data_IF_983429619182
#
_entry.id   IF_983429619182
#
_cell.length_a   1.000
_cell.length_b   1.000
_cell.length_c   1.000
_cell.angle_alpha   90.00
_cell.angle_beta   90.00
_cell.angle_gamma   90.00
#
_symmetry.space_group_name_H-M   'P 1'
#
loop_
_entity.id
_entity.type
_entity.pdbx_description
1 polymer ?
#
# COMPACT_ATOMS: atom_id res chain seq x y z
N UNK A 1 -15.67 23.09 12.44
CA UNK A 1 -15.08 22.11 13.19
C UNK A 1 -15.06 20.99 12.40
N UNK A 2 -13.75 20.88 11.98
CA UNK A 2 -13.09 19.14 11.27
C UNK A 2 -13.59 18.53 12.27
N UNK A 3 -14.33 17.65 12.03
CA UNK A 3 -14.58 15.68 12.17
C UNK A 3 -13.41 15.54 12.31
N UNK A 4 -12.27 15.36 13.20
CA UNK A 4 -10.86 14.73 13.04
C UNK A 4 -10.86 13.41 12.84
N UNK A 5 -10.17 13.44 11.41
CA UNK A 5 -10.01 11.72 10.92
C UNK A 5 -8.99 11.07 12.31
N UNK A 6 -9.61 9.86 12.77
CA UNK A 6 -8.56 9.73 13.57
C UNK A 6 -8.19 8.50 12.58
N UNK A 7 -6.76 8.51 12.91
CA UNK A 7 -5.70 7.30 12.76
C UNK A 7 -5.70 6.05 13.41
N UNK A 8 -5.13 4.94 12.96
CA UNK A 8 -5.29 3.64 13.64
C UNK A 8 -3.82 3.09 13.37
N UNK A 9 -2.65 3.37 14.20
CA UNK A 9 -1.53 3.07 14.16
C UNK A 9 -1.81 1.11 14.44
N UNK A 10 -2.74 0.58 15.40
CA UNK A 10 -2.87 -0.66 15.65
C UNK A 10 -3.35 -1.19 14.27
N UNK A 11 -4.22 -1.07 13.59
CA UNK A 11 -4.76 -1.30 12.06
C UNK A 11 -3.50 -1.79 11.46
N UNK A 12 -2.78 -0.66 11.34
CA UNK A 12 -1.16 -0.45 10.64
C UNK A 12 -0.50 -1.47 10.75
N UNK A 13 -0.63 -2.04 12.03
CA UNK A 13 0.56 -2.80 12.48
C UNK A 13 -0.31 -4.49 12.29
N UNK A 14 -1.20 -4.60 12.73
CA UNK A 14 -2.15 -5.91 12.51
C UNK A 14 -2.52 -6.30 10.99
N UNK A 15 -2.24 -5.01 10.19
CA UNK A 15 -2.12 -5.18 8.57
C UNK A 15 -0.68 -5.76 8.19
N UNK A 16 0.50 -5.09 8.82
CA UNK A 16 2.07 -5.55 8.74
C UNK A 16 1.99 -6.85 9.15
N UNK A 17 1.58 -7.09 10.03
CA UNK A 17 2.15 -8.67 10.67
C UNK A 17 1.23 -9.55 9.25
N UNK A 18 0.03 -9.31 9.31
CA UNK A 18 -0.95 -10.11 8.34
C UNK A 18 -0.48 -10.91 7.23
N UNK A 19 0.51 -9.33 6.00
CA UNK A 19 0.85 -9.34 5.03
C UNK A 19 2.49 -9.94 5.07
N UNK A 20 3.14 -9.80 5.41
CA UNK A 20 4.84 -9.62 5.95
C UNK A 20 4.51 -10.12 7.52
N UNK A 21 4.45 -11.57 7.56
CA UNK A 21 4.09 -11.90 8.74
C UNK A 21 5.89 -12.03 9.66
N UNK A 22 6.86 -12.33 8.84
CA UNK A 22 8.47 -12.93 8.79
C UNK A 22 9.00 -12.09 8.08
N UNK A 23 8.49 -11.10 7.32
CA UNK A 23 9.20 -10.50 6.33
C UNK A 23 9.86 -9.06 6.70
N UNK A 24 10.17 -8.01 6.27
CA UNK A 24 10.82 -6.72 6.15
C UNK A 24 9.44 -6.14 5.91
N UNK A 25 9.23 -5.08 6.90
CA UNK A 25 8.17 -3.54 6.82
C UNK A 25 8.90 -2.72 5.48
N UNK A 26 9.29 -2.36 4.20
CA UNK A 26 9.98 -1.97 4.01
C UNK A 26 8.96 -0.33 3.69
N UNK A 27 8.70 0.63 4.88
CA UNK A 27 7.71 1.67 4.88
C UNK A 27 8.29 3.13 4.61
N UNK A 28 7.76 3.47 3.40
CA UNK A 28 7.74 5.20 2.91
C UNK A 28 6.84 6.16 3.06
N UNK A 29 7.27 7.26 3.37
CA UNK A 29 6.36 8.24 3.76
C UNK A 29 6.79 9.88 2.67
N UNK A 30 5.46 9.99 1.91
CA UNK A 30 5.39 11.09 0.94
C UNK A 30 4.48 12.51 1.76
N UNK A 31 5.54 13.59 1.62
CA UNK A 31 5.16 14.89 2.20
C UNK A 31 3.86 15.33 0.88
N UNK A 32 2.62 15.52 1.43
CA UNK A 32 1.61 16.37 0.69
C UNK A 32 2.05 17.63 0.17
N UNK A 33 2.91 18.01 0.61
CA UNK A 33 3.52 19.51 -0.10
C UNK A 33 4.87 19.17 -1.18
N UNK A 34 5.19 17.74 -1.34
CA UNK A 34 6.12 17.11 -2.09
C UNK A 34 7.76 17.82 -1.45
N UNK A 35 8.87 17.44 -2.14
CA UNK A 35 10.09 16.62 -1.84
C UNK A 35 10.47 15.77 -1.69
N UNK A 36 11.64 14.80 -1.37
CA UNK A 36 11.81 13.65 -1.67
C UNK A 36 11.55 12.22 -0.72
N UNK A 37 10.81 11.43 -0.91
CA UNK A 37 10.65 10.42 -0.11
C UNK A 37 11.15 10.39 1.30
N UNK A 38 10.84 9.72 2.33
CA UNK A 38 11.76 9.37 3.47
C UNK A 38 11.12 8.01 3.50
N UNK A 39 11.88 6.92 4.30
CA UNK A 39 11.17 5.47 4.54
C UNK A 39 12.26 5.15 5.59
N UNK A 40 11.80 3.62 6.41
CA UNK A 40 12.19 2.93 7.55
C UNK A 40 12.04 1.57 6.55
N UNK A 41 13.03 0.72 7.05
CA UNK A 41 13.04 -0.82 7.25
C UNK A 41 12.66 -1.39 8.80
N UNK A 42 11.79 -1.90 9.09
CA UNK A 42 11.67 -2.80 10.08
C UNK A 42 11.80 -4.62 9.82
N UNK A 43 11.98 -4.74 11.14
CA UNK A 43 11.53 -6.84 10.88
C UNK A 43 10.49 -6.48 12.01
N UNK A 44 9.15 -7.65 12.41
CA UNK A 44 8.38 -8.09 13.08
C UNK A 44 9.02 -7.51 14.47
N UNK A 45 10.15 -7.94 14.96
CA UNK A 45 10.63 -7.95 15.90
C UNK A 45 10.64 -6.48 16.88
N UNK A 46 10.81 -5.27 15.60
CA UNK A 46 11.15 -3.65 15.70
C UNK A 46 9.56 -3.30 15.57
N UNK A 47 8.67 -3.77 16.03
CA UNK A 47 7.37 -3.22 16.12
C UNK A 47 6.56 -2.24 17.19
N UNK A 48 7.47 -2.01 18.12
CA UNK A 48 7.41 -0.73 18.81
C UNK A 48 8.08 0.28 18.25
N UNK A 49 9.27 0.32 16.99
CA UNK A 49 9.53 1.76 16.72
C UNK A 49 8.96 1.78 15.45
N UNK A 50 8.60 0.71 14.59
CA UNK A 50 7.66 1.09 13.59
C UNK A 50 6.49 1.35 14.16
N UNK A 51 5.40 1.36 15.54
CA UNK A 51 4.30 2.45 15.85
C UNK A 51 4.79 3.09 16.21
N UNK A 52 6.14 3.87 16.83
CA UNK A 52 6.89 5.21 16.87
C UNK A 52 6.47 6.21 16.21
N UNK A 53 7.46 5.33 14.53
CA UNK A 53 7.72 5.84 13.21
C UNK A 53 6.23 6.27 12.66
N UNK A 54 5.31 5.29 12.47
CA UNK A 54 4.20 5.57 11.86
C UNK A 54 3.15 7.20 12.56
N UNK A 55 3.30 6.96 14.05
CA UNK A 55 2.76 7.52 14.93
C UNK A 55 3.40 9.23 14.61
N UNK A 56 4.47 9.15 14.88
CA UNK A 56 5.05 10.87 14.51
C UNK A 56 5.14 10.86 13.15
N UNK A 57 4.19 10.87 11.91
CA UNK A 57 4.32 10.63 11.00
C UNK A 57 2.78 11.25 10.24
N UNK A 58 1.85 10.20 11.04
CA UNK A 58 0.35 10.73 10.68
C UNK A 58 0.18 12.00 10.81
N UNK A 59 -0.95 12.30 9.64
CA UNK A 59 -1.23 13.69 9.47
C UNK A 59 -0.56 14.63 9.12
N UNK A 60 1.27 14.08 8.91
CA UNK A 60 2.17 15.08 8.72
C UNK A 60 2.92 14.01 7.00
N UNK A 61 2.73 12.88 6.93
CA UNK A 61 2.97 12.69 5.41
C UNK A 61 1.82 11.30 5.10
N UNK A 62 1.75 10.75 4.04
CA UNK A 62 1.34 9.94 3.26
C UNK A 62 1.47 8.47 4.11
N UNK A 63 2.11 7.56 4.59
CA UNK A 63 2.36 6.71 4.55
C UNK A 63 1.85 5.20 3.93
N UNK A 64 3.10 4.15 2.96
CA UNK A 64 2.79 3.62 1.92
C UNK A 64 3.85 2.54 3.05
N UNK A 65 3.32 1.00 2.11
CA UNK A 65 4.25 -0.09 2.52
C UNK A 65 5.29 -0.83 1.10
N UNK A 66 5.54 -1.40 1.28
CA UNK A 66 6.08 -2.09 0.27
C UNK A 66 5.55 -3.38 -0.16
N UNK A 67 4.90 -3.85 -1.32
CA UNK A 67 3.76 -4.75 -1.49
C UNK A 67 4.82 -5.91 -1.60
N UNK A 68 5.38 -6.59 -2.07
CA UNK A 68 6.45 -7.41 -2.51
C UNK A 68 7.67 -7.49 -1.48
N UNK A 69 8.52 -8.52 -1.25
CA UNK A 69 9.47 -8.90 -0.38
C UNK A 69 10.90 -8.21 -0.87
N UNK A 70 11.50 -7.23 -0.16
CA UNK A 70 12.52 -6.66 -0.35
C UNK A 70 13.40 -7.19 -0.18
N UNK A 71 14.43 -7.12 -0.67
CA UNK A 71 15.92 -8.21 -0.16
C UNK A 71 16.40 -8.08 1.29
N UNK A 72 16.88 -8.76 1.84
CA UNK A 72 16.91 -8.90 3.62
C UNK A 72 17.85 -7.55 3.88
N UNK A 73 18.89 -7.17 3.36
CA UNK A 73 19.77 -6.06 3.51
C UNK A 73 19.46 -5.02 3.00
N UNK A 74 18.04 -4.50 2.75
CA UNK A 74 17.60 -3.61 1.91
C UNK A 74 17.56 -2.76 3.56
N UNK A 75 18.07 -1.34 3.23
CA UNK A 75 17.48 -0.26 4.24
C UNK A 75 17.33 1.28 3.37
N UNK A 76 16.95 1.42 2.56
CA UNK A 76 16.69 2.35 1.57
C UNK A 76 15.32 3.02 1.43
N UNK A 77 15.38 3.98 1.31
CA UNK A 77 13.56 5.06 1.51
C UNK A 77 12.70 4.38 0.66
N UNK A 78 12.55 3.93 -0.64
CA UNK A 78 11.78 3.29 -1.55
C UNK A 78 12.43 2.33 -2.11
N UNK A 79 12.14 1.11 -2.13
CA UNK A 79 12.57 -0.02 -3.36
C UNK A 79 12.21 0.38 -4.53
N UNK A 80 13.78 -0.22 -5.36
CA UNK A 80 13.57 -0.56 -6.58
C UNK A 80 13.01 -2.10 -7.13
N UNK A 81 13.14 -2.08 -8.31
CA UNK A 81 12.79 -3.34 -8.80
C UNK A 81 14.09 -4.45 -8.81
N UNK A 82 15.36 -3.45 -8.30
CA UNK A 82 16.53 -4.43 -8.04
C UNK A 82 16.57 -4.48 -6.68
N UNK A 83 15.61 -4.30 -5.95
CA UNK A 83 15.77 -4.92 -4.46
C UNK A 83 14.69 -5.74 -4.08
N UNK A 84 13.85 -5.79 -5.18
CA UNK A 84 12.85 -6.83 -4.74
C UNK A 84 13.23 -8.55 -5.47
N UNK A 85 13.02 -9.35 -4.37
CA UNK A 85 13.36 -11.09 -4.54
C UNK A 85 12.44 -11.75 -4.11
N UNK A 86 11.46 -11.75 -4.22
CA UNK A 86 9.98 -12.18 -4.43
C UNK A 86 8.52 -11.38 -4.48
N UNK A 87 7.60 -11.59 -5.40
CA UNK A 87 6.50 -11.61 -5.54
C UNK A 87 5.58 -12.62 -4.45
N UNK A 88 4.90 -11.53 -3.58
CA UNK A 88 3.81 -12.71 -2.78
C UNK A 88 2.43 -12.28 -3.36
N UNK A 89 2.37 -11.52 -3.88
CA UNK A 89 0.84 -10.33 -4.57
C UNK A 89 0.90 -9.82 -6.16
N UNK A 90 -0.29 -10.36 -6.47
CA UNK A 90 -0.41 -9.64 -7.77
C UNK A 90 -1.45 -8.47 -6.94
N UNK A 91 -1.43 -7.57 -7.94
CA UNK A 91 -2.07 -5.81 -7.58
C UNK A 91 -2.33 -5.30 -8.10
N UNK A 92 -3.52 -4.71 -8.12
CA UNK A 92 -4.36 -3.31 -9.03
C UNK A 92 -4.38 -2.29 -7.59
N UNK A 93 -4.52 -0.92 -9.10
CA UNK A 93 -4.72 0.48 -8.10
C UNK A 93 -5.86 0.80 -8.93
N UNK A 94 -7.11 1.02 -7.91
CA UNK A 94 -7.94 1.54 -8.91
C UNK A 94 -8.34 3.31 -8.04
N UNK A 95 -8.29 4.42 -9.36
CA UNK A 95 -8.20 5.58 -8.33
C UNK A 95 -9.25 6.00 -8.51
N UNK A 96 -10.63 5.55 -8.42
CA UNK A 96 -12.02 6.11 -8.57
C UNK A 96 -12.73 4.84 -7.63
N UNK A 97 -13.74 5.74 -6.80
CA UNK A 97 -14.85 5.17 -5.68
C UNK A 97 -15.65 4.23 -5.84
N UNK A 98 -16.38 3.75 -7.40
CA UNK A 98 -17.19 2.83 -8.06
C UNK A 98 -16.36 1.80 -8.32
N UNK A 99 -14.81 1.23 -7.61
CA UNK A 99 -14.35 0.32 -8.35
C UNK A 99 -14.42 -0.66 -7.48
N UNK A 100 -14.96 -0.50 -6.13
CA UNK A 100 -15.33 -2.01 -5.15
C UNK A 100 -16.35 -2.60 -6.32
N UNK A 101 -17.39 -2.09 -6.26
CA UNK A 101 -18.68 -3.54 -7.08
C UNK A 101 -17.96 -3.92 -8.13
N UNK A 102 -16.43 -3.41 -9.03
CA UNK A 102 -15.98 -4.27 -10.14
C UNK A 102 -14.97 -4.77 -9.75
N UNK A 103 -14.46 -5.01 -7.96
CA UNK A 103 -13.50 -5.81 -7.78
C UNK A 103 -13.83 -6.94 -6.85
N UNK A 104 -15.74 -6.53 -6.89
CA UNK A 104 -16.24 -8.01 -5.66
C UNK A 104 -17.00 -9.12 -7.12
N UNK A 105 -16.85 -8.29 -7.95
CA UNK A 105 -17.76 -9.37 -9.44
C UNK A 105 -16.41 -9.53 -10.25
N UNK A 106 -15.30 -9.55 -9.78
CA UNK A 106 -14.27 -10.03 -10.52
C UNK A 106 -13.98 -11.58 -10.81
N UNK A 107 -14.52 -12.03 -11.41
CA UNK A 107 -14.44 -13.06 -11.79
C UNK A 107 -12.84 -14.39 -11.06
N UNK A 108 -11.69 -13.43 -10.78
CA UNK A 108 -11.33 -14.18 -9.75
C UNK A 108 -11.19 -13.34 -8.52
N UNK A 109 -12.09 -13.48 -7.39
CA UNK A 109 -12.08 -12.84 -5.88
C UNK A 109 -10.60 -12.44 -5.48
N UNK A 110 -10.00 -11.03 -5.43
CA UNK A 110 -9.27 -10.63 -4.26
C UNK A 110 -8.82 -11.34 -3.82
N UNK A 111 -7.85 -11.44 -2.68
CA UNK A 111 -7.14 -12.25 -1.22
C UNK A 111 -7.76 -10.93 -0.38
N UNK A 112 -7.41 -9.29 -0.66
CA UNK A 112 -7.57 -8.24 0.09
C UNK A 112 -7.84 -7.33 -0.87
N UNK A 113 -8.81 -6.32 -0.36
CA UNK A 113 -8.90 -5.26 -0.43
C UNK A 113 -9.23 -3.78 0.34
N UNK A 114 -8.02 -2.73 0.03
CA UNK A 114 -7.60 -1.66 0.83
C UNK A 114 -8.75 -0.18 0.60
N UNK A 115 -9.66 0.34 1.01
CA UNK A 115 -10.08 1.56 0.29
C UNK A 115 -8.02 2.64 1.01
N UNK A 116 -8.32 3.49 -0.07
CA UNK A 116 -6.38 4.49 -0.27
C UNK A 116 -7.06 5.68 -0.03
N UNK A 117 -7.95 5.90 0.37
CA UNK A 117 -9.02 7.21 0.75
C UNK A 117 -9.38 8.00 -0.58
N UNK A 118 -9.12 7.67 -1.83
CA UNK A 118 -9.52 8.31 -3.16
C UNK A 118 -10.26 6.95 -4.17
N UNK A 119 -10.29 5.19 -3.92
CA UNK A 119 -10.09 4.28 -4.78
C UNK A 119 -10.09 3.22 -3.68
N UNK A 120 -9.54 2.44 -4.65
CA UNK A 120 -9.19 0.98 -4.02
C UNK A 120 -8.27 0.26 -4.62
N UNK A 121 -7.62 -0.59 -3.81
CA UNK A 121 -6.15 -1.36 -3.85
C UNK A 121 -6.56 -2.23 -3.63
N UNK A 122 -6.31 -3.58 -4.56
CA UNK A 122 -6.75 -5.04 -4.19
C UNK A 122 -5.72 -5.89 -4.63
N UNK A 123 -5.05 -6.65 -3.82
CA UNK A 123 -4.26 -8.21 -3.73
C UNK A 123 -4.58 -8.94 -4.02
N UNK A 124 -4.16 -9.93 -4.54
CA UNK A 124 -4.01 -11.64 -4.75
C UNK A 124 -2.90 -12.48 -4.97
N UNK A 125 -3.12 -12.96 -3.59
CA UNK A 125 -1.58 -13.40 -2.48
C UNK A 125 -1.61 -15.06 -3.22
N UNK A 126 -0.52 -15.33 -3.58
CA UNK A 126 -0.27 -16.33 -4.24
C UNK A 126 -0.14 -17.68 -3.24
N UNK A 127 -0.16 -18.63 -3.34
CA UNK A 127 0.21 -19.95 -2.26
C UNK A 127 1.42 -19.94 -1.55
N UNK A 128 2.61 -19.77 -2.69
CA UNK A 128 3.83 -19.36 -2.60
C UNK A 128 4.06 -18.51 -3.09
N UNK A 129 5.03 -17.81 -2.55
CA UNK A 129 6.07 -16.66 -3.75
C UNK A 129 6.66 -16.79 -4.69
N UNK A 130 7.06 -16.27 -5.61
CA UNK A 130 7.35 -16.56 -6.93
C UNK A 130 8.59 -15.66 -7.20
N UNK A 131 9.86 -16.01 -7.78
CA UNK A 131 11.01 -14.79 -8.45
C UNK A 131 10.84 -14.46 -9.95
N UNK A 132 9.36 -15.11 -10.50
CA UNK A 132 8.81 -14.51 -11.83
C UNK A 132 8.08 -12.93 -11.73
N UNK A 133 9.43 -12.13 -11.44
CA UNK A 133 8.37 -10.96 -10.95
C UNK A 133 8.03 -10.40 -12.74
N UNK A 134 8.68 -10.39 -13.56
CA UNK A 134 7.97 -10.02 -15.39
C UNK A 134 6.69 -10.61 -15.24
N UNK A 135 6.17 -12.06 -15.05
CA UNK A 135 4.98 -12.46 -15.37
C UNK A 135 3.92 -11.82 -14.29
N UNK A 136 4.75 -11.05 -13.14
CA UNK A 136 3.80 -10.73 -12.27
C UNK A 136 3.06 -9.65 -12.29
N UNK A 137 4.16 -8.60 -13.43
CA UNK A 137 3.99 -7.13 -13.59
C UNK A 137 2.90 -7.42 -14.93
N UNK A 138 3.37 -8.13 -15.54
CA UNK A 138 2.32 -8.56 -16.96
C UNK A 138 0.75 -8.96 -16.36
N UNK A 139 0.86 -10.07 -15.37
CA UNK A 139 -0.44 -10.39 -14.13
C UNK A 139 -1.34 -9.15 -13.99
N UNK A 140 -0.34 -7.76 -13.32
CA UNK A 140 -0.60 -6.83 -12.86
C UNK A 140 -1.42 -5.55 -13.93
N UNK A 141 -0.67 -5.79 -15.15
CA UNK A 141 -1.15 -5.00 -16.05
C UNK A 141 -2.85 -5.27 -16.96
N UNK A 142 -2.87 -6.93 -17.05
CA UNK A 142 -4.13 -7.34 -17.18
C UNK A 142 -5.02 -7.01 -16.26
N UNK A 143 -4.96 -7.12 -15.43
CA UNK A 143 -5.64 -6.95 -13.92
C UNK A 143 -6.25 -5.17 -14.21
N UNK A 144 -5.45 -3.99 -14.33
CA UNK A 144 -5.50 -3.09 -14.42
C UNK A 144 -6.53 -2.73 -15.56
N UNK A 145 -6.13 -3.71 -16.97
CA UNK A 145 -6.95 -3.68 -17.70
C UNK A 145 -8.23 -3.98 -17.57
N UNK A 146 -8.81 -4.99 -16.88
CA UNK A 146 -9.79 -5.73 -16.58
C UNK A 146 -10.69 -4.22 -15.77
N UNK A 147 -10.19 -4.32 -14.86
CA UNK A 147 -10.76 -3.37 -13.53
C UNK A 147 -10.54 -2.26 -13.47
N UNK A 148 -9.54 -1.57 -14.80
CA UNK A 148 -9.94 0.59 -14.72
C UNK A 148 -8.45 0.63 -13.72
N UNK A 149 -7.82 -0.40 -13.43
CA UNK A 149 -6.85 0.61 -12.62
C UNK A 149 -5.87 1.35 -13.59
N UNK A 150 -4.85 2.15 -12.60
CA UNK A 150 -3.88 3.01 -13.15
C UNK A 150 -2.16 2.33 -13.24
N UNK A 151 -1.73 2.75 -13.71
CA UNK A 151 -0.47 2.34 -14.70
C UNK A 151 0.50 2.24 -13.19
N UNK A 152 0.38 0.78 -12.41
CA UNK A 152 1.01 0.93 -11.31
C UNK A 152 1.49 -0.51 -10.80
N UNK A 153 1.70 -1.16 -12.02
CA UNK A 153 1.40 -2.90 -12.43
C UNK A 153 3.14 -2.83 -11.79
N UNK A 154 3.92 -2.16 -11.49
CA UNK A 154 5.51 -2.25 -11.26
C UNK A 154 5.95 -3.48 -9.97
N UNK A 155 7.06 -4.20 -10.12
CA UNK A 155 6.98 -5.15 -8.65
C UNK A 155 7.12 -4.70 -7.98
N UNK A 156 7.76 -3.16 -7.36
CA UNK A 156 8.51 -2.35 -6.44
C UNK A 156 7.28 -1.78 -6.38
N UNK A 157 6.37 -1.67 -6.18
CA UNK A 157 5.25 -1.30 -5.86
C UNK A 157 4.90 -0.59 -4.51
N UNK A 158 5.14 0.48 -3.80
CA UNK A 158 4.33 0.66 -2.48
C UNK A 158 3.39 1.44 -3.01
N UNK A 159 2.49 0.55 -1.73
CA UNK A 159 0.64 0.77 -1.76
C UNK A 159 0.30 0.81 -0.37
N UNK A 160 -0.86 2.48 0.06
CA UNK A 160 -1.39 2.79 1.07
C UNK A 160 -1.42 1.79 2.10
N UNK A 161 -0.32 2.29 3.18
CA UNK A 161 -0.92 1.30 4.67
C UNK A 161 -2.36 1.85 5.30
N UNK A 162 -3.08 0.25 5.26
CA UNK A 162 -4.05 1.03 6.31
C UNK A 162 -4.09 1.48 7.39
N UNK A 163 -5.11 1.57 8.11
CA UNK A 163 -4.78 2.61 9.61
C UNK A 163 -4.33 3.66 9.39
N UNK A 164 -3.57 4.34 8.10
CA UNK A 164 -2.91 5.27 8.23
C UNK A 164 -3.99 6.65 7.49
N UNK A 165 -3.52 8.04 7.59
CA UNK A 165 -4.14 9.33 6.94
C UNK A 165 -3.75 9.48 5.84
N UNK A 166 -4.71 9.19 4.48
CA UNK A 166 -4.11 9.39 3.46
C UNK A 166 -4.07 11.14 3.44
N UNK A 167 -3.01 11.91 2.91
CA UNK A 167 -2.84 13.44 2.62
C UNK A 167 -3.10 13.56 1.05
N UNK A 168 -4.11 14.07 0.46
CA UNK A 168 -4.19 14.65 -1.10
C UNK A 168 -3.14 16.21 -1.02
N UNK A 169 -2.54 15.72 -2.28
CA UNK A 169 -1.15 16.71 -2.62
C UNK A 169 -2.33 18.21 -3.09
N UNK A 170 -1.59 19.12 -3.57
CA UNK A 170 -1.97 20.54 -3.50
C UNK A 170 -3.46 20.47 -4.74
N UNK A 171 -2.85 19.64 -6.04
CA UNK A 171 -3.62 19.51 -7.09
C UNK A 171 -4.93 18.24 -6.57
N UNK A 172 -4.71 17.30 -5.70
CA UNK A 172 -5.93 16.76 -5.32
C UNK A 172 -6.82 17.59 -4.39
N UNK A 173 -6.35 18.31 -3.26
CA UNK A 173 -7.01 19.62 -2.57
C UNK A 173 -7.83 20.27 -3.67
N UNK A 174 -6.89 20.82 -4.82
CA UNK A 174 -7.87 21.74 -5.53
C UNK A 174 -9.19 20.81 -6.30
N UNK A 175 -8.51 19.59 -6.51
CA UNK A 175 -9.67 18.98 -7.20
C UNK A 175 -10.94 18.44 -6.76
N UNK A 176 -11.02 18.32 -4.92
CA UNK A 176 -12.04 18.96 -3.61
C UNK A 176 -11.71 17.33 -3.16
N UNK A 177 -10.50 16.85 -3.50
CA UNK A 177 -10.21 16.04 -2.18
C UNK A 177 -9.70 16.10 -1.18
N UNK A 178 -10.17 15.54 0.01
CA UNK A 178 -10.19 15.91 1.51
C UNK A 178 -8.85 14.48 1.72
N UNK A 179 -8.27 14.93 3.04
CA UNK A 179 -7.51 14.02 3.85
C UNK A 179 -8.67 12.47 3.98
N UNK A 180 -8.56 11.50 4.07
CA UNK A 180 -9.42 10.19 4.32
C UNK A 180 -8.40 9.42 5.29
N UNK A 181 -9.02 8.51 5.85
CA UNK A 181 -8.19 7.17 6.68
C UNK A 181 -8.66 5.84 5.80
N UNK A 182 -7.55 5.59 5.37
CA UNK A 182 -6.59 4.42 4.57
C UNK A 182 -7.32 2.89 5.63
N UNK A 183 -8.29 1.96 5.17
CA UNK A 183 -8.77 1.08 5.50
C UNK A 183 -8.88 -0.30 4.80
N UNK A 184 -8.71 -1.49 5.70
CA UNK A 184 -8.82 -2.58 5.01
C UNK A 184 -10.65 -2.47 4.84
N UNK A 185 -11.03 -3.03 3.27
CA UNK A 185 -12.43 -3.47 3.55
C UNK A 185 -12.38 -4.75 3.32
N UNK A 186 -12.19 -5.55 2.74
CA UNK A 186 -12.20 -6.95 2.96
C UNK A 186 -11.04 -7.26 2.90
N UNK A 187 -11.03 -9.12 3.26
CA UNK A 187 -9.79 -10.04 3.97
C UNK A 187 -8.74 -9.58 4.86
N UNK A 188 -8.23 -10.43 5.37
CA UNK A 188 -7.06 -10.30 6.23
C UNK A 188 -6.56 -11.64 6.75
#
# INVERSE_FOLDING_TARGET
MSLGIAADTSAAISFLEAVHSDGLWSLTAIKPTGGPPTGKVFTPAEREQAVGWIDALQGVAGLYYSVNEVRPDFRGVKATKADIVAAHYAHVDIDHLDGLERLRIYKLPPSLIVFSGGGYQAFWKFAEPTTDLERVERINRQLAADLGGDNCHNIDRIMRLPGTINLPNAKKRKAGRAPMLAYVVEGI
#
